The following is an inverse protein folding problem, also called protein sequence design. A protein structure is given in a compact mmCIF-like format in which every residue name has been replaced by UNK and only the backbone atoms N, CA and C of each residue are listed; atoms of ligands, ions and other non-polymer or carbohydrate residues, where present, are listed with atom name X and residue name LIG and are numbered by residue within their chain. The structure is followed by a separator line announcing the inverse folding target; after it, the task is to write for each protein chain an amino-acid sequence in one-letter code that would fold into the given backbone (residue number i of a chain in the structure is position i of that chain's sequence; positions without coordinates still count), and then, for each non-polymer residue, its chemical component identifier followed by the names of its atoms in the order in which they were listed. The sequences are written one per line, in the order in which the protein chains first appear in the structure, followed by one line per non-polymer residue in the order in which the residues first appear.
data_IF_395653257257
#
_entry.id   IF_395653257257
#
_cell.length_a   1.000
_cell.length_b   1.000
_cell.length_c   1.000
_cell.angle_alpha   90.00
_cell.angle_beta   90.00
_cell.angle_gamma   90.00
#
_symmetry.space_group_name_H-M   'P 1'
#
loop_
_entity.id
_entity.type
_entity.pdbx_description
1 polymer ?
#
# COMPACT_ATOMS: atom_id res chain seq x y z
N UNK A 1 -25.85 10.39 -36.03
CA UNK A 1 -27.07 9.96 -35.03
C UNK A 1 -26.68 9.63 -33.68
N UNK A 2 -25.63 8.81 -33.77
CA UNK A 2 -24.94 7.78 -32.35
C UNK A 2 -24.30 8.86 -31.60
N UNK A 3 -23.64 9.90 -31.82
CA UNK A 3 -23.50 11.22 -30.99
C UNK A 3 -24.57 11.81 -30.47
N UNK A 4 -25.21 12.32 -31.51
CA UNK A 4 -26.55 12.97 -30.60
C UNK A 4 -26.97 11.77 -29.75
N UNK A 5 -27.68 10.96 -29.46
CA UNK A 5 -27.72 10.02 -28.24
C UNK A 5 -27.22 10.03 -27.37
N UNK A 6 -25.67 10.09 -27.47
CA UNK A 6 -24.94 9.54 -26.46
C UNK A 6 -25.00 11.10 -25.64
N UNK A 7 -25.11 11.83 -26.57
CA UNK A 7 -24.90 13.59 -25.59
C UNK A 7 -26.55 13.24 -24.94
N UNK A 8 -27.48 13.14 -25.51
CA UNK A 8 -28.67 13.30 -24.56
C UNK A 8 -28.71 12.14 -23.47
N UNK A 9 -28.25 10.92 -23.78
CA UNK A 9 -27.95 10.33 -22.73
C UNK A 9 -27.31 10.66 -21.46
N UNK A 10 -25.79 11.51 -21.69
CA UNK A 10 -25.53 12.25 -20.54
C UNK A 10 -25.83 13.16 -20.12
N UNK A 11 -26.66 13.91 -20.84
CA UNK A 11 -27.66 15.41 -20.06
C UNK A 11 -28.41 15.06 -19.53
N UNK A 12 -29.58 13.61 -19.67
CA UNK A 12 -30.35 12.87 -18.83
C UNK A 12 -30.29 12.54 -17.44
N UNK A 13 -28.70 12.49 -17.48
CA UNK A 13 -27.70 11.28 -16.78
C UNK A 13 -27.45 12.52 -15.56
N UNK A 14 -26.83 13.78 -16.13
CA UNK A 14 -26.74 14.89 -15.56
C UNK A 14 -28.08 15.56 -14.94
N UNK A 15 -29.04 15.73 -15.14
CA UNK A 15 -30.01 16.15 -14.68
C UNK A 15 -30.22 15.28 -13.49
N UNK A 16 -30.58 13.77 -14.27
CA UNK A 16 -30.74 12.70 -12.73
C UNK A 16 -29.89 12.81 -11.48
N UNK A 17 -28.91 12.70 -11.79
CA UNK A 17 -27.64 13.20 -10.75
C UNK A 17 -27.95 14.56 -9.84
N UNK A 18 -28.09 15.57 -10.40
CA UNK A 18 -28.39 17.08 -9.70
C UNK A 18 -29.47 16.86 -9.15
N UNK A 19 -31.06 16.00 -9.37
CA UNK A 19 -31.58 15.89 -8.89
C UNK A 19 -31.48 15.33 -7.53
N UNK A 20 -32.95 15.96 -6.62
CA UNK A 20 -33.07 15.29 -5.20
C UNK A 20 -33.68 13.69 -5.33
N UNK A 21 -33.66 12.99 -6.58
CA UNK A 21 -34.07 11.69 -6.90
C UNK A 21 -32.91 11.02 -6.87
N UNK A 22 -32.28 10.76 -7.06
CA UNK A 22 -30.58 10.30 -7.23
C UNK A 22 -29.47 10.10 -5.78
N UNK A 23 -30.40 10.00 -4.80
CA UNK A 23 -29.84 9.26 -3.63
C UNK A 23 -29.34 8.38 -3.75
N UNK A 24 -28.06 7.78 -3.14
CA UNK A 24 -27.26 6.40 -2.76
C UNK A 24 -28.57 5.23 -2.82
N UNK A 25 -29.22 5.41 -1.80
CA UNK A 25 -30.85 4.81 -1.77
C UNK A 25 -31.46 4.30 -3.03
N UNK A 26 -31.79 5.58 -3.49
CA UNK A 26 -32.62 5.21 -4.58
C UNK A 26 -32.20 4.87 -5.94
N UNK A 27 -30.27 4.77 -5.85
CA UNK A 27 -29.90 3.94 -6.99
C UNK A 27 -29.70 2.66 -6.62
N UNK A 28 -29.46 2.09 -5.31
CA UNK A 28 -29.36 0.91 -4.47
C UNK A 28 -30.67 0.03 -4.96
N UNK A 29 -31.99 0.88 -4.78
CA UNK A 29 -33.25 0.35 -5.05
C UNK A 29 -33.60 0.19 -6.10
N UNK A 30 -33.03 1.51 -7.12
CA UNK A 30 -32.98 1.21 -8.76
C UNK A 30 -32.16 -0.37 -9.17
N UNK A 31 -31.09 -0.17 -9.08
CA UNK A 31 -30.20 -1.34 -9.38
C UNK A 31 -30.06 -2.15 -9.02
N UNK A 32 -29.67 -2.85 -7.45
CA UNK A 32 -30.21 -3.86 -6.95
C UNK A 32 -30.64 -5.06 -7.58
N UNK A 33 -31.70 -4.78 -7.72
CA UNK A 33 -32.57 -6.13 -8.00
C UNK A 33 -32.17 -6.27 -9.63
N UNK A 34 -31.60 -5.27 -10.23
CA UNK A 34 -31.06 -5.78 -11.90
C UNK A 34 -29.77 -6.39 -12.09
N UNK A 35 -29.03 -5.60 -11.01
CA UNK A 35 -27.73 -6.53 -11.25
C UNK A 35 -27.55 -7.92 -10.34
N UNK A 36 -28.98 -8.38 -9.71
CA UNK A 36 -29.15 -9.75 -8.98
C UNK A 36 -29.55 -10.80 -10.06
N UNK A 37 -30.26 -10.08 -10.95
CA UNK A 37 -30.96 -10.71 -11.94
C UNK A 37 -30.03 -11.43 -12.97
N UNK A 38 -28.75 -10.44 -13.05
CA UNK A 38 -28.00 -10.47 -14.31
C UNK A 38 -26.57 -10.14 -13.80
N UNK A 39 -25.21 -10.98 -12.88
CA UNK A 39 -24.78 -10.04 -12.35
C UNK A 39 -23.35 -10.24 -13.09
N UNK A 40 -23.36 -10.70 -14.54
CA UNK A 40 -22.06 -10.30 -15.97
C UNK A 40 -22.51 -9.44 -16.58
N UNK A 41 -23.66 -8.57 -16.16
CA UNK A 41 -23.54 -7.76 -17.03
C UNK A 41 -22.84 -6.63 -17.25
N UNK A 42 -22.04 -6.69 -18.36
CA UNK A 42 -20.92 -6.04 -18.52
C UNK A 42 -21.52 -3.88 -18.25
N UNK A 43 -22.67 -3.75 -19.26
CA UNK A 43 -22.69 -2.30 -19.61
C UNK A 43 -23.83 -1.79 -18.46
N UNK A 44 -24.21 -2.91 -17.52
CA UNK A 44 -25.56 -2.47 -16.79
C UNK A 44 -24.38 -2.21 -15.19
N UNK A 45 -23.21 -3.14 -15.10
CA UNK A 45 -22.14 -2.56 -14.01
C UNK A 45 -21.60 -1.41 -14.28
N UNK A 46 -20.98 -0.88 -15.60
CA UNK A 46 -20.48 0.33 -16.00
C UNK A 46 -21.79 1.12 -15.87
N UNK A 47 -22.61 1.09 -15.85
CA UNK A 47 -23.43 2.04 -15.53
C UNK A 47 -23.90 2.51 -14.07
N UNK A 48 -23.75 1.31 -13.14
CA UNK A 48 -24.36 1.47 -11.60
C UNK A 48 -23.06 2.14 -11.47
N UNK A 49 -21.70 1.62 -11.66
CA UNK A 49 -20.07 2.33 -11.43
C UNK A 49 -20.10 4.00 -11.91
N UNK A 50 -21.03 4.33 -12.66
CA UNK A 50 -21.03 5.96 -13.15
C UNK A 50 -21.77 6.46 -12.42
N UNK A 51 -22.79 5.78 -12.23
CA UNK A 51 -23.73 6.66 -11.53
C UNK A 51 -23.49 6.70 -9.96
N UNK A 52 -23.43 5.76 -9.11
CA UNK A 52 -22.82 5.50 -7.77
C UNK A 52 -21.49 6.26 -7.51
N UNK A 53 -20.77 6.51 -8.46
CA UNK A 53 -19.58 7.09 -8.38
C UNK A 53 -19.75 8.40 -8.20
N UNK A 54 -20.75 9.12 -9.18
CA UNK A 54 -20.43 10.90 -9.06
C UNK A 54 -21.62 10.69 -8.30
N UNK A 55 -22.26 10.06 -7.23
CA UNK A 55 -23.17 10.32 -6.17
C UNK A 55 -22.07 10.55 -4.87
N UNK A 56 -22.26 11.47 -4.21
CA UNK A 56 -21.68 11.67 -3.04
C UNK A 56 -21.80 10.59 -2.37
N UNK A 57 -21.16 9.73 -1.68
CA UNK A 57 -21.59 8.35 0.12
C UNK A 57 -21.85 7.18 -0.88
N UNK A 58 -21.72 7.19 -2.23
CA UNK A 58 -22.55 5.93 -2.54
C UNK A 58 -21.46 5.15 -3.43
N UNK A 59 -20.31 4.85 -2.62
CA UNK A 59 -18.92 4.56 -3.19
C UNK A 59 -18.78 3.26 -1.72
N UNK A 60 -19.21 3.51 -1.04
CA UNK A 60 -19.26 2.65 0.31
C UNK A 60 -20.15 1.44 0.29
N UNK A 61 -20.61 0.83 -0.43
CA UNK A 61 -21.58 -0.39 -0.75
C UNK A 61 -21.06 -1.89 -1.70
N UNK A 62 -22.06 -2.88 -1.29
CA UNK A 62 -21.50 -4.19 -1.68
C UNK A 62 -22.02 -3.81 -3.25
N UNK A 63 -23.32 -3.14 -3.67
CA UNK A 63 -23.57 -3.17 -5.12
C UNK A 63 -22.61 -2.36 -5.91
N UNK A 64 -22.00 -1.34 -5.63
CA UNK A 64 -20.71 -0.75 -6.17
C UNK A 64 -19.43 -1.72 -6.61
N UNK A 65 -19.24 -2.14 -5.34
CA UNK A 65 -17.68 -3.02 -4.98
C UNK A 65 -18.13 -4.42 -5.90
N UNK A 66 -19.34 -4.47 -6.06
CA UNK A 66 -19.69 -6.09 -7.20
C UNK A 66 -19.47 -5.63 -8.09
N UNK A 67 -20.10 -4.49 -8.53
CA UNK A 67 -20.08 -3.77 -10.18
C UNK A 67 -18.76 -3.40 -10.66
N UNK A 68 -17.59 -3.01 -10.06
CA UNK A 68 -16.11 -2.51 -10.11
C UNK A 68 -16.15 -4.27 -10.44
N UNK A 69 -15.94 -5.49 -9.47
CA UNK A 69 -15.48 -6.58 -9.40
C UNK A 69 -16.57 -7.06 -11.08
N UNK A 70 -17.11 -6.70 -11.11
CA UNK A 70 -17.70 -7.23 -12.42
C UNK A 70 -17.23 -6.72 -13.72
N UNK A 71 -16.96 -5.54 -13.77
CA UNK A 71 -16.38 -4.76 -14.89
C UNK A 71 -14.77 -5.04 -14.64
N UNK A 72 -13.63 -5.11 -13.88
CA UNK A 72 -12.18 -5.87 -13.56
C UNK A 72 -12.27 -6.96 -13.92
N UNK A 73 -13.33 -8.16 -13.80
CA UNK A 73 -13.39 -9.72 -13.97
C UNK A 73 -13.40 -9.82 -15.52
N UNK A 74 -14.12 -8.72 -16.31
CA UNK A 74 -14.58 -8.90 -17.71
C UNK A 74 -13.63 -8.01 -18.69
N UNK A 75 -13.12 -6.95 -18.20
CA UNK A 75 -12.52 -6.08 -19.08
C UNK A 75 -11.03 -5.29 -17.96
N UNK A 76 -9.89 -6.33 -17.47
CA UNK A 76 -9.12 -6.22 -16.50
C UNK A 76 -7.86 -5.01 -17.06
N UNK A 77 -7.65 -3.98 -16.18
CA UNK A 77 -7.08 -2.75 -16.42
C UNK A 77 -6.07 -2.54 -14.90
N UNK A 78 -4.96 -1.88 -14.85
CA UNK A 78 -4.15 -1.22 -13.78
C UNK A 78 -5.45 -0.49 -13.31
N UNK A 79 -6.36 0.65 -14.10
CA UNK A 79 -6.53 1.23 -13.40
C UNK A 79 -8.23 0.85 -12.86
N UNK A 80 -9.14 -0.55 -13.12
CA UNK A 80 -9.81 -1.04 -12.28
C UNK A 80 -9.43 -1.93 -11.07
N UNK A 81 -8.16 -2.55 -11.25
CA UNK A 81 -7.35 -2.68 -10.06
C UNK A 81 -7.42 -2.07 -9.26
N UNK A 82 -6.14 -0.61 -9.24
CA UNK A 82 -6.22 0.11 -8.55
C UNK A 82 -7.44 0.88 -7.38
N UNK A 83 -8.34 0.69 -8.53
CA UNK A 83 -9.77 0.66 -7.96
C UNK A 83 -10.54 -0.02 -6.90
N UNK A 84 -10.07 -1.46 -6.82
CA UNK A 84 -10.34 -2.01 -6.04
C UNK A 84 -9.70 -2.52 -5.40
N UNK A 85 -8.09 -2.17 -5.51
CA UNK A 85 -7.28 -1.83 -4.07
C UNK A 85 -8.08 -0.65 -3.37
N UNK A 86 -8.30 0.18 -3.34
CA UNK A 86 -8.50 1.50 -2.25
C UNK A 86 -10.13 1.19 -2.12
N UNK A 87 -11.29 0.10 -2.53
CA UNK A 87 -12.03 -0.11 -2.04
C UNK A 87 -12.08 -1.02 -1.03
N UNK A 88 -10.86 -2.09 -1.47
CA UNK A 88 -10.74 -3.23 -0.23
C UNK A 88 -10.04 -2.65 1.10
N UNK A 89 -9.04 -1.88 0.65
CA UNK A 89 -8.59 -0.90 1.80
C UNK A 89 -9.16 -0.43 2.82
N UNK A 90 -10.22 0.34 1.95
CA UNK A 90 -10.96 1.48 3.22
C UNK A 90 -12.20 0.25 3.62
N UNK A 91 -11.95 -1.04 3.52
CA UNK A 91 -12.94 -1.96 4.07
C UNK A 91 -11.78 -2.62 5.02
N UNK A 92 -10.76 -2.21 5.01
CA UNK A 92 -9.42 -2.82 5.86
C UNK A 92 -9.66 -4.28 5.67
N UNK A 93 -9.59 -4.85 4.50
CA UNK A 93 -9.84 -6.17 3.68
C UNK A 93 -8.21 -6.22 2.99
N UNK A 94 -7.56 -6.46 4.12
CA UNK A 94 -5.74 -6.89 3.71
C UNK A 94 -5.37 -7.23 2.72
N UNK A 95 -6.00 -8.58 2.72
CA UNK A 95 -5.88 -9.89 1.44
C UNK A 95 -6.19 -9.63 0.18
N UNK A 96 -7.52 -8.69 -0.15
CA UNK A 96 -8.35 -8.23 -1.40
C UNK A 96 -7.28 -7.12 -1.66
N UNK A 97 -7.17 -6.18 -0.87
CA UNK A 97 -6.33 -5.13 -1.21
C UNK A 97 -5.02 -5.23 -1.78
N UNK A 98 -4.41 -6.54 -1.22
CA UNK A 98 -2.58 -6.53 -1.31
C UNK A 98 -2.66 -7.30 -3.05
N UNK A 99 -4.00 -7.81 -2.95
CA UNK A 99 -4.42 -8.90 -4.24
C UNK A 99 -4.40 -7.78 -5.68
N UNK A 100 -5.31 -7.08 -5.29
CA UNK A 100 -5.49 -6.10 -6.36
C UNK A 100 -4.53 -5.05 -6.74
N UNK A 101 -3.50 -4.80 -5.89
CA UNK A 101 -2.59 -3.57 -5.82
C UNK A 101 -1.81 -4.45 -6.52
N UNK A 102 -1.00 -5.48 -6.42
CA UNK A 102 -0.10 -6.42 -7.08
C UNK A 102 -0.48 -6.30 -8.73
N UNK A 103 -1.76 -6.85 -8.84
CA UNK A 103 -2.77 -6.73 -10.21
C UNK A 103 -2.15 -5.47 -10.44
N UNK A 104 -2.62 -4.44 -10.14
CA UNK A 104 -2.08 -3.22 -11.01
C UNK A 104 -0.83 -3.00 -10.80
N UNK A 105 -0.22 -3.04 -10.37
CA UNK A 105 1.62 -3.26 -10.59
C UNK A 105 1.98 -4.56 -11.80
N UNK A 106 1.24 -5.21 -11.62
CA UNK A 106 1.85 -6.48 -12.95
C UNK A 106 1.29 -6.29 -14.02
N UNK A 107 0.11 -5.06 -14.51
CA UNK A 107 -0.38 -5.08 -15.69
C UNK A 107 0.56 -3.90 -16.41
N UNK A 108 0.55 -4.14 -17.95
CA UNK A 108 1.42 -4.01 -18.65
C UNK A 108 0.94 -2.29 -19.10
N UNK A 109 -0.01 -1.78 -18.81
CA UNK A 109 -0.55 -0.82 -19.16
C UNK A 109 -0.36 0.40 -18.36
N UNK A 110 0.82 0.47 -17.15
CA UNK A 110 1.30 1.24 -16.73
C UNK A 110 2.79 1.40 -16.84
N UNK A 111 3.50 2.59 -16.13
CA UNK A 111 4.65 2.82 -16.49
C UNK A 111 5.79 2.19 -14.85
N UNK A 112 6.91 2.56 -15.19
CA UNK A 112 7.62 1.63 -13.90
C UNK A 112 7.20 3.22 -12.72
N UNK A 113 7.25 4.33 -12.86
CA UNK A 113 7.10 5.62 -11.74
C UNK A 113 5.91 5.03 -11.29
N UNK A 114 4.59 4.74 -11.82
CA UNK A 114 3.57 4.20 -11.69
C UNK A 114 3.31 3.24 -10.68
N UNK A 115 4.39 2.16 -11.31
CA UNK A 115 4.55 0.98 -10.61
C UNK A 115 4.87 1.13 -9.14
N UNK A 116 6.35 1.93 -9.16
CA UNK A 116 6.91 2.61 -7.65
C UNK A 116 5.96 3.30 -7.07
N UNK A 117 5.04 4.16 -7.29
CA UNK A 117 4.38 4.87 -6.18
C UNK A 117 3.04 3.58 -6.07
N UNK A 118 2.71 3.04 -6.91
CA UNK A 118 1.69 1.83 -6.09
C UNK A 118 2.11 0.94 -5.25
N UNK A 119 4.03 0.31 -5.23
CA UNK A 119 4.27 -0.24 -4.60
C UNK A 119 4.67 0.26 -3.00
N UNK A 120 4.98 1.55 -3.07
CA UNK A 120 5.07 2.27 -2.04
C UNK A 120 4.12 2.66 -0.88
N UNK A 121 2.67 2.78 -2.41
CA UNK A 121 1.78 3.08 -1.37
C UNK A 121 1.07 1.81 -0.95
N UNK A 122 1.01 0.32 -0.93
CA UNK A 122 1.42 -1.07 -0.92
C UNK A 122 2.20 -1.24 0.27
N UNK A 123 3.25 -0.69 0.54
CA UNK A 123 3.95 -0.43 1.90
C UNK A 123 3.49 0.22 3.08
N UNK A 124 2.84 0.67 2.47
CA UNK A 124 2.19 2.17 3.83
C UNK A 124 1.14 1.29 4.31
N UNK A 125 0.31 0.94 3.17
CA UNK A 125 -0.76 -0.33 3.64
C UNK A 125 -0.78 -0.93 4.71
N UNK A 126 0.40 -2.09 4.23
CA UNK A 126 1.11 -3.36 4.70
C UNK A 126 1.28 -2.88 6.00
N UNK A 127 2.50 -1.61 6.27
CA UNK A 127 2.16 -1.41 7.20
C UNK A 127 1.26 -1.14 8.27
N UNK A 128 0.98 -0.07 8.12
CA UNK A 128 -0.18 0.56 8.64
C UNK A 128 -0.72 -1.08 9.06
N UNK A 129 -1.30 -2.00 8.83
CA UNK A 129 -2.06 -2.95 8.58
C UNK A 129 -1.21 -4.18 9.39
N UNK A 130 -0.33 -3.70 9.84
CA UNK A 130 0.29 -5.15 11.11
C UNK A 130 1.38 -5.95 9.93
N UNK A 131 1.41 -5.50 8.57
CA UNK A 131 1.81 -7.15 7.54
C UNK A 131 3.36 -6.15 7.12
N UNK A 132 4.58 -6.47 8.04
CA UNK A 132 5.75 -5.87 8.10
C UNK A 132 6.57 -6.61 7.28
N UNK A 133 6.52 -8.19 7.16
CA UNK A 133 7.40 -8.46 5.87
C UNK A 133 7.03 -7.72 4.57
N UNK A 134 5.20 -7.74 4.38
CA UNK A 134 4.92 -7.38 3.31
C UNK A 134 5.00 -6.12 2.79
N UNK A 135 5.02 -5.49 3.84
CA UNK A 135 5.85 -3.92 3.60
C UNK A 135 6.84 -3.87 3.26
N UNK A 136 8.15 -4.64 4.15
CA UNK A 136 9.37 -4.06 3.56
C UNK A 136 9.45 -4.38 1.71
N UNK A 137 9.54 -5.85 1.74
CA UNK A 137 9.33 -6.44 0.42
C UNK A 137 8.55 -5.41 -0.92
N UNK A 138 7.35 -4.73 -0.34
CA UNK A 138 6.66 -3.51 -1.49
C UNK A 138 7.80 -2.34 -1.17
N UNK A 139 7.87 -2.02 -0.50
CA UNK A 139 8.67 -0.64 -0.62
C UNK A 139 10.36 -1.03 -1.15
N UNK A 140 10.69 -2.32 -0.57
CA UNK A 140 12.24 -2.64 -1.90
C UNK A 140 11.57 -2.51 -3.21
N UNK A 141 10.61 -3.36 -3.47
CA UNK A 141 10.23 -3.34 -5.29
C UNK A 141 9.96 -1.85 -5.31
N UNK A 142 9.48 -0.63 -4.69
CA UNK A 142 9.23 0.47 -4.97
C UNK A 142 10.56 1.08 -5.30
N UNK A 143 11.56 1.07 -4.58
CA UNK A 143 12.82 1.98 -5.11
C UNK A 143 13.35 1.40 -6.14
N UNK A 144 13.68 -0.41 -6.26
CA UNK A 144 13.48 -0.80 -7.71
C UNK A 144 12.81 -0.33 -9.00
N UNK A 145 11.54 0.08 -8.86
CA UNK A 145 10.62 0.15 -10.00
C UNK A 145 10.90 1.92 -9.97
N UNK A 146 11.60 2.48 -9.11
CA UNK A 146 11.45 4.01 -8.98
C UNK A 146 12.36 4.98 -8.13
N UNK A 147 13.57 4.77 -8.55
CA UNK A 147 14.93 5.02 -7.75
C UNK A 147 14.57 6.63 -6.83
N UNK A 148 13.87 7.42 -7.50
CA UNK A 148 13.23 8.93 -7.29
C UNK A 148 12.78 8.95 -5.68
N UNK A 149 11.88 8.04 -5.78
CA UNK A 149 11.09 7.83 -4.04
C UNK A 149 12.22 7.24 -3.12
N UNK A 150 13.60 6.84 -3.68
CA UNK A 150 14.25 5.57 -2.68
C UNK A 150 13.99 6.48 -0.98
N UNK A 151 14.47 7.81 -0.99
CA UNK A 151 14.40 8.66 0.14
C UNK A 151 13.56 8.08 0.92
N UNK A 152 12.20 8.12 1.01
CA UNK A 152 10.36 7.53 1.69
C UNK A 152 10.50 6.49 1.61
N UNK A 153 11.04 5.31 0.77
CA UNK A 153 10.79 4.42 0.79
C UNK A 153 11.65 3.51 2.23
N UNK A 154 13.10 4.08 2.09
CA UNK A 154 14.24 3.82 2.77
C UNK A 154 13.60 3.81 4.08
N UNK A 155 13.39 5.37 4.43
CA UNK A 155 12.72 5.62 5.67
C UNK A 155 11.80 4.69 6.48
N UNK A 156 10.12 4.47 5.47
CA UNK A 156 9.43 3.35 5.62
C UNK A 156 10.20 2.34 6.09
N UNK A 157 10.80 1.77 5.15
CA UNK A 157 11.83 0.20 5.81
C UNK A 157 12.33 0.49 6.95
N UNK A 158 13.07 1.59 7.69
CA UNK A 158 13.75 1.81 8.58
C UNK A 158 12.86 1.66 9.83
N UNK A 159 11.48 2.55 9.11
CA UNK A 159 10.76 2.38 10.44
C UNK A 159 10.12 1.30 10.87
N UNK A 160 9.72 0.42 9.63
CA UNK A 160 9.21 -1.32 10.09
C UNK A 160 9.79 -2.03 10.73
N UNK A 161 11.93 -2.00 9.95
CA UNK A 161 12.31 -2.88 10.91
C UNK A 161 12.67 -2.30 12.50
N UNK A 162 12.66 -1.11 12.77
CA UNK A 162 12.34 -0.38 14.01
C UNK A 162 11.21 -1.01 15.06
N UNK A 163 10.05 -1.28 14.26
CA UNK A 163 8.71 -1.36 15.23
C UNK A 163 8.45 -3.07 15.34
N UNK A 164 8.99 -3.43 14.18
CA UNK A 164 8.70 -5.45 13.95
C UNK A 164 9.39 -5.83 15.67
N UNK A 165 8.54 -6.80 16.09
CA UNK A 165 9.12 -7.89 17.15
C UNK A 165 9.72 -8.74 16.76
N UNK A 166 11.21 -8.82 17.57
CA UNK A 166 11.62 -9.85 16.96
C UNK A 166 11.54 -10.94 18.63
N UNK A 167 12.06 -12.64 18.26
CA UNK A 167 12.39 -13.34 19.07
C UNK A 167 13.84 -13.37 19.52
N UNK A 168 14.09 -14.24 20.26
CA UNK A 168 15.31 -14.69 20.67
C UNK A 168 16.05 -14.15 21.49
N UNK A 169 17.31 -14.20 22.22
CA UNK A 169 18.77 -13.67 23.17
C UNK A 169 18.19 -12.07 23.10
N UNK A 170 18.58 -11.54 23.84
CA UNK A 170 18.93 -10.23 24.20
C UNK A 170 19.66 -9.01 22.33
N UNK A 171 20.37 -9.43 22.30
CA UNK A 171 20.98 -8.74 20.91
C UNK A 171 20.60 -9.42 20.02
N UNK A 172 19.71 -10.81 19.56
CA UNK A 172 19.13 -10.95 18.75
C UNK A 172 17.87 -10.15 18.36
N UNK A 173 17.06 -9.67 19.53
CA UNK A 173 15.84 -8.65 19.75
C UNK A 173 16.35 -7.74 19.77
N UNK A 174 17.39 -7.05 19.47
CA UNK A 174 17.81 -5.28 19.82
C UNK A 174 18.87 -5.68 17.79
N UNK A 175 19.16 -6.45 17.41
CA UNK A 175 19.57 -6.29 15.70
C UNK A 175 19.19 -5.87 15.57
N UNK A 176 17.44 -5.90 14.96
CA UNK A 176 17.02 -4.83 14.26
C UNK A 176 17.34 -3.63 13.99
N UNK A 177 17.48 -3.18 15.30
CA UNK A 177 17.97 -1.39 15.43
C UNK A 177 18.98 -0.83 14.51
N UNK A 178 20.13 -2.39 14.34
CA UNK A 178 20.90 -1.40 13.46
C UNK A 178 20.74 -1.72 11.63
N UNK A 179 19.49 -2.84 11.57
CA UNK A 179 19.30 -2.61 10.06
C UNK A 179 18.37 -1.51 10.12
N UNK A 180 17.26 -1.16 10.88
CA UNK A 180 16.88 0.31 10.91
C UNK A 180 17.40 1.82 10.68
N UNK A 181 18.64 1.43 11.59
CA UNK A 181 19.55 2.71 11.24
C UNK A 181 20.60 2.71 10.05
N UNK A 182 20.79 1.26 9.86
CA UNK A 182 21.03 1.18 7.57
C UNK A 182 20.29 2.09 7.23
N UNK A 183 18.93 2.19 7.53
CA UNK A 183 18.30 2.40 6.03
C UNK A 183 17.86 4.29 6.06
N UNK A 184 17.85 4.29 7.76
CA UNK A 184 17.83 5.88 8.08
C UNK A 184 18.84 6.65 7.11
N UNK A 185 20.19 5.90 7.60
CA UNK A 185 21.32 6.53 7.09
C UNK A 185 21.03 6.41 5.25
N UNK A 186 20.65 5.06 4.78
CA UNK A 186 20.10 5.25 3.43
C UNK A 186 19.35 6.42 2.98
N UNK A 187 18.17 6.26 3.71
CA UNK A 187 17.29 7.07 3.20
C UNK A 187 17.37 8.75 3.07
N UNK A 188 18.96 9.37 4.03
CA UNK A 188 19.14 10.91 4.34
C UNK A 188 20.16 11.00 2.90
N UNK A 189 20.68 10.29 2.84
CA UNK A 189 21.49 10.00 1.90
C UNK A 189 21.06 10.06 0.27
N UNK A 190 19.88 9.59 0.11
CA UNK A 190 19.00 9.43 -1.02
C UNK A 190 18.28 11.13 -1.09
N UNK A 191 17.88 11.46 -0.31
CA UNK A 191 17.04 12.58 0.23
C UNK A 191 17.69 13.49 0.92
N UNK A 192 18.33 14.39 1.09
CA UNK A 192 18.29 15.75 2.01
C UNK A 192 17.76 15.96 3.03
N UNK A 193 16.32 16.37 1.92
CA UNK A 193 15.37 17.10 3.18
C UNK A 193 14.74 15.93 4.42
N UNK A 194 14.86 14.66 4.28
CA UNK A 194 14.84 13.58 5.36
C UNK A 194 16.37 13.84 5.86
N UNK A 195 17.22 14.57 5.86
CA UNK A 195 17.71 14.19 6.95
C UNK A 195 17.83 14.48 7.94
N UNK A 196 16.98 15.40 8.71
CA UNK A 196 16.38 15.65 9.93
C UNK A 196 15.69 14.79 10.62
N UNK A 197 14.94 14.17 10.53
CA UNK A 197 13.99 12.90 10.89
C UNK A 197 14.15 11.64 10.72
N UNK A 198 15.41 11.34 9.53
CA UNK A 198 16.43 10.11 9.79
C UNK A 198 17.43 10.38 10.84
N UNK A 199 17.97 11.36 11.34
CA UNK A 199 18.83 11.35 12.26
C UNK A 199 17.94 11.36 13.74
N UNK A 200 16.75 11.76 13.69
CA UNK A 200 15.62 11.89 14.98
C UNK A 200 15.85 10.16 15.40
N UNK A 201 15.43 9.41 14.19
CA UNK A 201 15.00 7.87 14.31
C UNK A 201 16.68 7.36 14.36
N UNK A 202 17.68 7.96 13.93
CA UNK A 202 18.88 7.20 14.15
C UNK A 202 19.18 7.11 16.40
N UNK A 203 19.28 8.80 16.40
CA UNK A 203 19.34 8.51 18.03
C UNK A 203 18.73 7.84 18.72
N UNK A 204 17.06 7.71 18.28
CA UNK A 204 16.19 6.62 19.19
C UNK A 204 16.50 5.26 19.07
N UNK A 205 16.68 4.82 17.93
CA UNK A 205 17.27 3.66 17.57
C UNK A 205 18.71 3.08 18.13
N UNK A 206 19.90 3.79 18.29
CA UNK A 206 20.95 3.90 19.00
C UNK A 206 20.74 3.72 20.05
N UNK A 207 20.07 4.13 20.70
CA UNK A 207 20.01 4.27 22.35
C UNK A 207 19.61 2.42 22.74
N UNK A 208 18.92 2.07 21.79
CA UNK A 208 18.59 0.25 22.01
C UNK A 208 20.19 -0.43 21.76
N UNK A 209 21.22 0.09 21.15
CA UNK A 209 22.29 -1.04 20.92
C UNK A 209 22.56 -1.64 22.30
N UNK A 210 23.03 -2.97 22.34
CA UNK A 210 23.88 -2.98 23.63
C UNK A 210 25.44 -2.70 23.76
N UNK A 211 25.08 -2.47 25.11
CA UNK A 211 26.63 -2.30 25.76
C UNK A 211 27.71 -3.23 25.16
N UNK A 212 28.79 -2.90 25.43
CA UNK A 212 29.94 -3.77 24.18
C UNK A 212 30.11 -4.80 25.43
N UNK A 213 30.09 -4.91 26.48
CA UNK A 213 30.59 -6.13 27.43
C UNK A 213 29.10 -6.91 26.87
N UNK A 214 27.94 -6.68 26.93
CA UNK A 214 26.69 -7.31 26.90
C UNK A 214 26.48 -8.41 25.19
N UNK A 215 27.38 -7.43 23.93
CA UNK A 215 27.93 -8.20 23.20
C UNK A 215 28.77 -9.05 23.16
N UNK A 216 29.76 -9.12 24.02
CA UNK A 216 30.59 -10.11 24.35
C UNK A 216 30.71 -10.95 24.73
N UNK A 217 29.40 -10.97 25.83
CA UNK A 217 28.74 -12.63 26.06
C UNK A 217 28.25 -13.61 25.49
N UNK A 218 27.60 -12.73 24.31
CA UNK A 218 27.17 -13.75 22.79
C UNK A 218 28.04 -13.81 21.65
N UNK A 219 29.27 -13.40 22.07
CA UNK A 219 30.32 -13.84 21.18
C UNK A 219 30.00 -12.56 19.64
N UNK A 220 29.29 -11.72 20.04
CA UNK A 220 29.39 -10.25 18.99
C UNK A 220 30.08 -9.19 19.53
N UNK A 221 30.95 -8.83 18.32
CA UNK A 221 31.81 -8.13 18.48
C UNK A 221 31.58 -6.53 17.61
N UNK A 222 31.45 -5.58 18.14
CA UNK A 222 31.06 -3.97 17.26
C UNK A 222 32.41 -4.25 16.24
N UNK A 223 31.31 -3.60 15.02
CA UNK A 223 31.97 -3.37 13.20
C UNK A 223 31.62 -5.19 12.69
N UNK A 224 31.07 -5.76 13.07
CA UNK A 224 31.04 -7.63 13.15
C UNK A 224 30.10 -7.36 11.84
N UNK A 225 30.19 -7.90 10.86
CA UNK A 225 28.65 -8.59 9.99
C UNK A 225 28.11 -9.35 10.64
N UNK A 226 26.74 -9.27 10.58
CA UNK A 226 25.96 -9.86 11.32
C UNK A 226 24.03 -9.92 10.53
N UNK A 227 23.92 -11.12 10.93
CA UNK A 227 22.54 -11.13 9.51
C UNK A 227 21.40 -11.61 11.10
N UNK A 228 20.24 -10.58 10.42
CA UNK A 228 19.41 -10.01 11.31
C UNK A 228 17.95 -10.67 10.87
N UNK A 229 17.03 -11.83 11.05
CA UNK A 229 16.51 -12.65 10.73
C UNK A 229 15.15 -12.13 11.46
N UNK A 230 13.99 -11.53 10.97
CA UNK A 230 13.08 -11.00 12.34
C UNK A 230 11.54 -11.15 11.08
N UNK A 231 10.62 -11.40 12.10
CA UNK A 231 9.04 -11.33 11.48
C UNK A 231 9.20 -11.72 10.05
N UNK A 232 9.66 -12.44 9.76
CA UNK A 232 9.91 -12.92 8.17
C UNK A 232 10.77 -12.14 6.85
N UNK A 233 11.36 -11.06 7.77
CA UNK A 233 12.36 -10.42 7.31
C UNK A 233 13.73 -11.12 7.51
N UNK A 234 14.62 -10.60 6.54
CA UNK A 234 15.80 -10.59 6.68
C UNK A 234 17.10 -9.57 6.10
N UNK A 235 18.06 -9.47 6.94
CA UNK A 235 18.53 -8.14 6.45
C UNK A 235 20.56 -8.60 7.00
N UNK A 236 21.35 -8.02 6.04
CA UNK A 236 22.61 -8.00 6.44
C UNK A 236 22.86 -6.66 7.05
N UNK A 237 23.91 -6.54 8.32
CA UNK A 237 24.06 -4.93 8.96
C UNK A 237 25.70 -4.88 9.55
N UNK A 238 25.48 -4.47 10.30
CA UNK A 238 26.89 -4.21 11.32
C UNK A 238 26.77 -4.04 12.74
N UNK A 239 27.49 -5.34 13.27
CA UNK A 239 27.06 -4.58 14.74
C UNK A 239 27.62 -3.08 15.63
N UNK A 240 26.64 -2.74 16.27
CA UNK A 240 27.10 -1.40 16.87
C UNK A 240 26.78 -1.91 18.15
N UNK A 241 27.51 -1.17 18.83
CA UNK A 241 27.34 -1.29 20.66
C UNK A 241 27.56 0.70 21.50
N UNK A 242 27.19 0.17 22.36
CA UNK A 242 27.79 1.52 23.40
C UNK A 242 28.35 0.80 24.05
N UNK A 243 29.36 2.57 24.41
CA UNK A 243 30.90 2.44 25.23
C UNK A 243 30.25 2.04 26.91
#
# INVERSE_FOLDING_TARGET
EKRSIEKTIEDVESLFITSQVASCDNLIALFGPRYEADPQNLDLAKNIVRMMGMTEGCTDNDLFLNSVTTMHNMEPSATSAYYLYKLYAGRADVENAVKYMNEAIASEESDAVTDGAYSYELAAFCYKSGKNAQAYEAAQKAVELDPSIAGKAYMLMGTIWGSVVCGGNDIEQRAKYWVAVDYMNKAKAADEALAEDANNYIRQYAAYYPQTAEAFMYDVTNGQSYTVSCGGMRAVTTVRTQN
#
